data_IF_282670949044
#
_entry.id   IF_282670949044
#
_cell.length_a   1.000
_cell.length_b   1.000
_cell.length_c   1.000
_cell.angle_alpha   90.00
_cell.angle_beta   90.00
_cell.angle_gamma   90.00
#
_symmetry.space_group_name_H-M   'P 1'
#
loop_
_entity.id
_entity.type
_entity.pdbx_description
1 polymer ?
#
# COMPACT_ATOMS: atom_id res chain seq x y z
N UNK A 1 20.06 -25.19 -125.99
CA UNK A 1 20.82 -24.37 -126.08
C UNK A 1 20.13 -23.39 -124.99
N UNK A 2 20.24 -23.09 -123.84
CA UNK A 2 20.45 -22.47 -123.20
C UNK A 2 21.09 -21.11 -122.33
N UNK A 3 20.69 -20.52 -121.71
CA UNK A 3 21.56 -19.47 -120.61
C UNK A 3 20.95 -18.13 -120.67
N UNK A 4 20.40 -17.60 -119.85
CA UNK A 4 20.56 -18.02 -118.44
C UNK A 4 19.69 -17.15 -117.16
N UNK A 5 19.03 -17.38 -116.42
CA UNK A 5 18.32 -16.85 -115.09
C UNK A 5 19.79 -16.32 -113.63
N UNK A 6 19.17 -14.70 -113.23
CA UNK A 6 19.73 -14.74 -111.94
C UNK A 6 19.51 -13.88 -111.32
N UNK A 7 18.71 -14.92 -110.32
CA UNK A 7 18.20 -14.57 -108.51
C UNK A 7 18.06 -13.35 -108.43
N UNK A 8 16.84 -13.44 -108.07
CA UNK A 8 15.74 -12.19 -106.80
C UNK A 8 15.90 -12.91 -105.86
N UNK A 9 16.62 -13.52 -104.74
CA UNK A 9 16.45 -14.50 -103.61
C UNK A 9 17.46 -13.35 -102.75
N UNK A 10 17.24 -12.61 -102.32
CA UNK A 10 18.04 -12.49 -101.04
C UNK A 10 17.27 -11.08 -100.15
N UNK A 11 16.10 -10.88 -99.66
CA UNK A 11 14.77 -10.00 -99.16
C UNK A 11 14.30 -10.75 -97.53
N UNK A 12 14.22 -12.37 -98.21
CA UNK A 12 13.70 -13.16 -96.75
C UNK A 12 15.27 -13.29 -95.78
N UNK A 13 16.33 -13.89 -96.09
CA UNK A 13 17.75 -14.15 -95.86
C UNK A 13 18.15 -12.96 -95.15
N UNK A 14 18.08 -11.52 -95.56
CA UNK A 14 18.22 -10.26 -95.24
C UNK A 14 17.57 -10.67 -93.50
N UNK A 15 16.14 -10.15 -93.54
CA UNK A 15 15.38 -10.24 -92.80
C UNK A 15 15.60 -11.41 -91.49
N UNK A 16 16.04 -12.70 -91.51
CA UNK A 16 16.69 -13.49 -91.14
C UNK A 16 17.88 -13.61 -90.20
N UNK A 17 18.70 -12.77 -90.74
CA UNK A 17 20.44 -12.59 -90.92
C UNK A 17 20.32 -11.24 -89.57
N UNK A 18 19.30 -10.30 -89.88
CA UNK A 18 19.43 -9.11 -89.24
C UNK A 18 18.70 -9.71 -87.66
N UNK A 19 17.47 -10.51 -87.36
CA UNK A 19 17.11 -10.91 -86.85
C UNK A 19 17.88 -11.81 -85.60
N UNK A 20 18.65 -12.41 -86.15
CA UNK A 20 19.88 -13.45 -85.40
C UNK A 20 20.73 -12.44 -84.72
N UNK A 21 21.23 -11.49 -86.06
CA UNK A 21 22.23 -10.45 -85.51
C UNK A 21 21.17 -9.75 -83.78
N UNK A 22 20.56 -9.29 -83.77
CA UNK A 22 19.65 -8.50 -83.07
C UNK A 22 19.71 -9.12 -81.93
N UNK A 23 19.67 -10.43 -82.04
CA UNK A 23 19.21 -11.66 -80.67
C UNK A 23 20.66 -11.84 -80.14
N UNK A 24 21.91 -11.75 -81.05
CA UNK A 24 23.34 -12.13 -80.75
C UNK A 24 24.31 -10.98 -80.21
N UNK A 25 23.67 -9.45 -80.73
CA UNK A 25 24.27 -8.45 -79.77
C UNK A 25 23.55 -7.92 -78.81
N UNK A 26 22.46 -8.54 -78.43
CA UNK A 26 21.42 -7.42 -77.47
C UNK A 26 20.31 -6.54 -77.85
N UNK A 27 20.72 -5.91 -78.97
CA UNK A 27 19.62 -4.89 -79.51
C UNK A 27 18.06 -5.72 -79.46
N UNK A 28 17.60 -4.59 -78.73
CA UNK A 28 15.89 -4.95 -78.11
C UNK A 28 15.03 -4.43 -79.81
N UNK A 29 14.82 -4.98 -80.20
CA UNK A 29 14.11 -5.10 -81.47
C UNK A 29 12.81 -4.40 -81.01
N UNK A 30 11.74 -3.48 -81.52
CA UNK A 30 10.40 -2.79 -81.21
C UNK A 30 9.63 -4.11 -81.04
N UNK A 31 9.55 -5.28 -81.15
CA UNK A 31 8.79 -6.51 -80.93
C UNK A 31 9.09 -7.13 -79.46
N UNK A 32 10.17 -7.15 -79.58
CA UNK A 32 10.73 -7.57 -78.30
C UNK A 32 10.38 -6.40 -76.95
N UNK A 33 10.35 -4.85 -77.46
CA UNK A 33 10.29 -4.04 -76.19
C UNK A 33 8.74 -3.82 -76.17
N UNK A 34 7.63 -4.31 -76.93
CA UNK A 34 6.49 -4.54 -76.59
C UNK A 34 5.70 -5.69 -76.17
N UNK A 35 6.36 -6.78 -76.28
CA UNK A 35 6.15 -8.31 -75.76
C UNK A 35 6.76 -8.05 -73.84
N UNK A 36 7.90 -7.33 -73.83
CA UNK A 36 8.32 -6.81 -72.74
C UNK A 36 7.45 -5.83 -71.80
N UNK A 37 6.83 -5.08 -72.65
CA UNK A 37 5.44 -3.99 -71.94
C UNK A 37 4.64 -4.86 -71.71
N UNK A 38 4.00 -5.76 -72.44
CA UNK A 38 2.25 -6.58 -72.02
C UNK A 38 3.16 -7.75 -71.18
N UNK A 39 3.86 -8.20 -70.86
CA UNK A 39 4.36 -8.59 -69.53
C UNK A 39 4.69 -8.03 -68.47
N UNK A 40 4.81 -6.88 -68.52
CA UNK A 40 4.82 -6.45 -67.45
C UNK A 40 3.42 -5.77 -66.76
N UNK A 41 2.57 -5.29 -68.00
CA UNK A 41 1.71 -5.02 -67.59
C UNK A 41 0.63 -6.38 -67.07
N UNK A 42 0.76 -7.38 -67.78
CA UNK A 42 0.47 -8.48 -66.76
C UNK A 42 0.94 -8.76 -65.23
N UNK A 43 1.94 -8.63 -65.09
CA UNK A 43 3.13 -8.87 -64.35
C UNK A 43 2.12 -8.01 -63.19
N UNK A 44 1.78 -6.40 -63.13
CA UNK A 44 1.38 -5.60 -62.41
C UNK A 44 -0.16 -5.70 -62.07
N UNK A 45 -0.92 -6.30 -62.42
CA UNK A 45 -1.98 -7.02 -62.79
C UNK A 45 -2.28 -8.18 -61.61
N UNK A 46 -1.53 -8.63 -62.33
CA UNK A 46 -1.25 -9.70 -60.60
C UNK A 46 -0.50 -9.95 -59.74
N UNK A 47 0.31 -8.87 -59.31
CA UNK A 47 0.57 -8.13 -57.92
C UNK A 47 -0.40 -7.43 -57.41
N UNK A 48 -1.13 -6.44 -58.10
CA UNK A 48 -2.38 -6.11 -57.94
C UNK A 48 -3.43 -6.71 -57.18
N UNK A 49 -4.12 -8.09 -58.15
CA UNK A 49 -4.77 -8.73 -57.61
C UNK A 49 -4.43 -9.83 -56.44
N UNK A 50 -3.24 -10.28 -55.97
CA UNK A 50 -2.59 -10.96 -54.93
C UNK A 50 -2.62 -9.84 -53.72
N UNK A 51 -2.18 -8.49 -53.91
CA UNK A 51 -2.22 -7.36 -53.08
C UNK A 51 -3.70 -7.23 -52.20
N UNK A 52 -5.17 -7.04 -53.66
CA UNK A 52 -5.85 -6.95 -52.65
C UNK A 52 -6.31 -8.09 -52.51
N UNK A 53 -6.15 -9.37 -52.70
CA UNK A 53 -6.60 -10.43 -51.97
C UNK A 53 -5.86 -10.95 -50.23
N UNK A 54 -4.54 -10.33 -50.33
CA UNK A 54 -3.79 -10.40 -49.35
C UNK A 54 -4.58 -8.82 -48.07
N UNK A 55 -4.95 -8.31 -48.48
CA UNK A 55 -5.93 -7.37 -47.80
C UNK A 55 -7.63 -7.68 -47.42
N UNK A 56 -7.87 -8.24 -48.21
CA UNK A 56 -9.46 -9.40 -47.80
C UNK A 56 -8.84 -10.17 -46.51
N UNK A 57 -7.97 -10.84 -46.83
CA UNK A 57 -7.49 -12.24 -46.04
C UNK A 57 -7.12 -11.26 -44.96
N UNK A 58 -6.67 -10.64 -44.68
CA UNK A 58 -6.08 -9.85 -43.35
C UNK A 58 -7.60 -9.01 -43.17
N UNK A 59 -8.42 -8.72 -43.31
CA UNK A 59 -9.62 -7.98 -43.19
C UNK A 59 -10.87 -9.30 -42.33
N UNK A 60 -10.28 -10.84 -43.40
CA UNK A 60 -11.36 -11.76 -42.55
C UNK A 60 -10.58 -12.42 -41.11
N UNK A 61 -9.19 -12.42 -41.33
CA UNK A 61 -8.49 -12.73 -40.19
C UNK A 61 -8.72 -11.66 -38.82
N UNK A 62 -8.98 -10.38 -39.20
CA UNK A 62 -9.57 -9.21 -38.33
C UNK A 62 -10.81 -9.28 -37.51
N UNK A 63 -12.22 -10.01 -38.04
CA UNK A 63 -13.56 -10.47 -38.52
C UNK A 63 -13.53 -11.19 -37.61
N UNK A 64 -12.56 -11.91 -37.43
CA UNK A 64 -12.67 -13.34 -36.92
C UNK A 64 -12.10 -13.38 -35.55
N UNK A 65 -10.77 -12.79 -35.16
CA UNK A 65 -10.02 -12.37 -34.37
C UNK A 65 -11.34 -11.42 -33.01
N UNK A 66 -11.87 -10.62 -34.21
CA UNK A 66 -13.02 -9.65 -33.17
C UNK A 66 -14.05 -10.60 -32.27
N UNK A 67 -14.25 -11.25 -33.79
CA UNK A 67 -16.05 -12.40 -33.27
C UNK A 67 -15.41 -13.04 -31.98
N UNK A 68 -14.29 -13.82 -31.86
CA UNK A 68 -14.03 -14.78 -30.78
C UNK A 68 -13.86 -13.79 -29.87
N UNK A 69 -12.99 -12.38 -29.74
CA UNK A 69 -13.06 -11.41 -28.55
C UNK A 69 -14.52 -10.96 -28.04
N UNK A 70 -15.31 -10.71 -29.01
CA UNK A 70 -16.81 -10.55 -28.24
C UNK A 70 -17.27 -11.97 -27.54
N UNK A 71 -16.72 -13.16 -28.42
CA UNK A 71 -17.82 -14.38 -27.60
C UNK A 71 -16.96 -14.31 -26.56
N UNK A 72 -15.54 -14.05 -26.11
CA UNK A 72 -14.93 -14.17 -24.69
C UNK A 72 -15.67 -13.44 -24.21
N UNK A 73 -16.34 -12.35 -24.40
CA UNK A 73 -16.05 -11.79 -23.55
C UNK A 73 -17.81 -11.67 -22.77
N UNK A 74 -18.49 -12.17 -24.27
CA UNK A 74 -20.01 -12.39 -23.81
C UNK A 74 -20.29 -13.41 -22.43
N UNK A 75 -19.76 -14.49 -22.82
CA UNK A 75 -19.41 -15.96 -21.87
C UNK A 75 -18.98 -15.07 -20.44
N UNK A 76 -17.45 -14.33 -20.42
CA UNK A 76 -17.82 -13.66 -19.13
C UNK A 76 -18.73 -12.93 -19.15
N UNK A 77 -19.44 -11.88 -19.52
CA UNK A 77 -20.84 -11.11 -18.68
C UNK A 77 -21.69 -12.07 -18.36
N UNK A 78 -21.43 -13.48 -19.08
CA UNK A 78 -23.17 -14.63 -18.86
C UNK A 78 -22.40 -15.03 -17.49
N UNK A 79 -21.36 -15.53 -17.28
CA UNK A 79 -20.31 -16.05 -15.69
C UNK A 79 -20.92 -14.46 -14.61
N UNK A 80 -20.52 -13.79 -14.74
CA UNK A 80 -20.81 -12.90 -13.62
C UNK A 80 -22.31 -12.70 -13.89
N UNK A 81 -23.32 -12.64 -14.67
CA UNK A 81 -24.50 -12.41 -14.55
C UNK A 81 -25.58 -13.54 -13.56
N UNK A 82 -24.71 -14.62 -13.94
CA UNK A 82 -24.93 -16.06 -13.34
C UNK A 82 -24.54 -15.79 -11.47
N UNK A 83 -23.08 -15.55 -11.53
CA UNK A 83 -22.54 -15.21 -10.28
C UNK A 83 -23.18 -14.35 -9.46
N UNK A 84 -23.49 -13.57 -9.72
CA UNK A 84 -24.24 -12.46 -9.41
C UNK A 84 -25.59 -12.32 -8.75
N UNK A 85 -26.71 -14.00 -9.53
CA UNK A 85 -28.17 -13.75 -9.32
C UNK A 85 -27.64 -14.84 -8.18
N UNK A 86 -26.73 -15.74 -8.14
CA UNK A 86 -26.68 -16.72 -7.15
C UNK A 86 -26.15 -15.94 -6.22
N UNK A 87 -25.46 -14.89 -5.62
CA UNK A 87 -24.96 -14.37 -4.83
C UNK A 87 -26.23 -13.61 -4.39
N UNK A 88 -26.87 -13.03 -5.16
CA UNK A 88 -28.03 -12.26 -4.79
C UNK A 88 -29.08 -13.20 -3.88
N UNK A 89 -29.45 -14.76 -4.83
CA UNK A 89 -30.08 -15.72 -4.02
C UNK A 89 -29.95 -16.29 -2.60
N UNK A 90 -28.91 -16.13 -2.38
CA UNK A 90 -28.47 -16.18 -1.38
C UNK A 90 -28.18 -15.27 0.04
N UNK A 91 -28.33 -14.21 -0.81
CA UNK A 91 -28.66 -12.89 0.59
C UNK A 91 -29.83 -12.41 0.64
N UNK A 92 -30.84 -12.87 -0.48
CA UNK A 92 -32.44 -12.87 -0.09
C UNK A 92 -32.87 -14.19 0.62
N UNK A 93 -32.06 -15.46 0.33
CA UNK A 93 -32.71 -16.32 1.71
C UNK A 93 -31.89 -15.76 2.92
N UNK A 94 -30.85 -15.53 3.32
CA UNK A 94 -30.32 -15.01 4.69
C UNK A 94 -31.44 -14.07 4.85
N UNK A 95 -31.85 -12.64 4.15
CA UNK A 95 -32.89 -11.54 4.55
C UNK A 95 -34.07 -11.97 5.04
N UNK A 96 -34.34 -12.89 4.45
CA UNK A 96 -35.94 -13.09 4.75
C UNK A 96 -35.81 -14.88 5.61
N UNK A 97 -35.16 -14.80 6.54
CA UNK A 97 -34.42 -16.04 7.58
C UNK A 97 -35.04 -17.36 6.61
N UNK A 98 -34.68 -17.95 5.71
CA UNK A 98 -34.22 -19.01 5.19
C UNK A 98 -33.44 -19.69 5.44
N UNK A 99 -32.17 -18.95 5.52
CA UNK A 99 -30.70 -19.61 6.01
C UNK A 99 -30.30 -18.83 7.49
N UNK A 100 -30.12 -19.16 8.57
CA UNK A 100 -29.54 -18.87 9.51
C UNK A 100 -28.14 -18.61 9.84
N UNK A 101 -27.82 -17.12 10.08
CA UNK A 101 -26.15 -16.83 10.40
C UNK A 101 -25.30 -17.87 10.52
N UNK A 102 -25.84 -18.30 11.60
CA UNK A 102 -25.18 -19.36 11.85
C UNK A 102 -25.04 -20.75 11.62
N UNK A 103 -25.82 -20.83 10.06
CA UNK A 103 -25.05 -21.96 9.78
C UNK A 103 -24.41 -21.90 8.31
N UNK A 104 -23.38 -20.73 8.27
CA UNK A 104 -22.56 -20.83 7.31
C UNK A 104 -21.20 -20.76 8.55
N UNK A 105 -20.98 -22.39 8.55
CA UNK A 105 -19.63 -22.88 9.01
C UNK A 105 -18.62 -22.49 8.04
N UNK A 106 -17.11 -21.75 8.13
CA UNK A 106 -15.92 -21.57 7.26
C UNK A 106 -15.89 -22.74 6.30
N UNK A 107 -15.87 -23.86 6.74
CA UNK A 107 -16.06 -25.19 5.77
C UNK A 107 -17.12 -24.34 4.54
N UNK A 108 -18.18 -24.15 4.58
CA UNK A 108 -19.21 -23.68 3.60
C UNK A 108 -18.84 -22.77 2.93
N UNK A 109 -18.32 -22.19 3.53
CA UNK A 109 -17.48 -20.67 3.07
C UNK A 109 -16.59 -21.15 1.85
N UNK A 110 -15.50 -21.96 2.33
CA UNK A 110 -14.38 -22.45 1.86
C UNK A 110 -15.32 -22.78 0.21
N UNK A 111 -16.42 -23.90 0.31
CA UNK A 111 -16.34 -24.38 -0.90
C UNK A 111 -17.87 -23.80 -1.61
N UNK A 112 -18.25 -22.20 -1.57
CA UNK A 112 -18.63 -21.30 -2.16
C UNK A 112 -17.24 -20.56 -3.13
N UNK A 113 -16.22 -20.68 -2.36
CA UNK A 113 -14.79 -20.08 -2.61
C UNK A 113 -14.20 -20.54 -3.76
N UNK A 114 -14.59 -22.02 -3.44
CA UNK A 114 -13.56 -22.55 -4.60
C UNK A 114 -14.40 -22.76 -6.16
N UNK A 115 -16.01 -22.83 -6.11
CA UNK A 115 -17.09 -22.74 -6.96
C UNK A 115 -17.40 -21.91 -7.73
N UNK A 116 -16.72 -20.56 -6.98
CA UNK A 116 -16.82 -19.01 -7.71
C UNK A 116 -15.75 -18.14 -8.08
N UNK A 117 -14.94 -19.13 -8.51
CA UNK A 117 -13.20 -18.27 -8.13
C UNK A 117 -13.52 -16.82 -7.46
N UNK A 118 -14.40 -16.20 -7.01
CA UNK A 118 -14.31 -15.45 -5.97
C UNK A 118 -13.32 -15.34 -4.17
N UNK A 119 -12.33 -15.09 -4.32
CA UNK A 119 -11.12 -14.62 -3.56
C UNK A 119 -12.06 -14.27 -2.71
N UNK A 120 -13.08 -14.56 -1.75
CA UNK A 120 -13.52 -13.75 -0.66
C UNK A 120 -12.79 -13.91 0.73
N UNK A 121 -11.75 -12.76 1.29
CA UNK A 121 -11.57 -13.05 1.79
C UNK A 121 -11.84 -13.41 3.14
N UNK A 122 -11.97 -14.36 3.76
CA UNK A 122 -12.37 -14.93 4.96
C UNK A 122 -11.77 -14.33 6.01
N UNK A 123 -11.93 -13.20 6.72
CA UNK A 123 -11.76 -12.82 7.83
C UNK A 123 -11.71 -13.45 8.90
N UNK A 124 -10.32 -14.10 9.47
CA UNK A 124 -10.26 -14.66 10.39
C UNK A 124 -10.36 -13.82 11.82
N UNK A 125 -10.71 -14.31 12.73
CA UNK A 125 -11.23 -13.75 13.57
C UNK A 125 -10.52 -13.31 14.54
N UNK A 126 -9.48 -13.58 14.56
CA UNK A 126 -7.96 -12.71 15.86
C UNK A 126 -8.42 -11.13 15.67
N UNK A 127 -8.59 -11.09 16.62
CA UNK A 127 -9.19 -9.09 16.60
C UNK A 127 -7.94 -8.76 17.66
N UNK A 128 -6.85 -8.08 17.19
CA UNK A 128 -5.13 -7.18 17.96
C UNK A 128 -6.04 -5.84 18.28
N UNK A 129 -5.45 -5.14 19.06
CA UNK A 129 -4.93 -3.93 19.25
C UNK A 129 -4.00 -3.50 18.49
N UNK A 130 -3.83 -2.66 17.84
CA UNK A 130 -2.31 -2.37 17.63
C UNK A 130 -2.11 -1.33 18.28
N UNK A 131 -0.55 -0.94 18.38
CA UNK A 131 0.28 -0.03 19.48
C UNK A 131 1.32 0.07 18.45
N UNK A 132 1.44 1.61 18.60
CA UNK A 132 3.01 1.69 18.00
C UNK A 132 4.09 2.50 19.02
N UNK A 133 4.68 1.49 18.27
CA UNK A 133 6.19 1.30 19.37
C UNK A 133 6.68 2.53 19.18
N UNK A 134 7.20 3.36 20.39
CA UNK A 134 8.34 4.75 20.58
C UNK A 134 9.45 4.38 21.14
N UNK A 135 10.86 4.33 20.26
CA UNK A 135 11.79 4.48 21.64
C UNK A 135 12.16 5.97 22.44
N UNK A 136 11.91 5.41 23.47
CA UNK A 136 11.79 5.83 24.61
C UNK A 136 13.35 6.53 25.67
N UNK A 137 14.14 7.72 25.28
CA UNK A 137 15.13 7.63 26.32
C UNK A 137 14.72 8.01 27.67
N UNK A 138 15.19 7.49 28.49
CA UNK A 138 15.44 7.61 30.07
C UNK A 138 16.60 8.65 30.37
N UNK A 139 16.87 9.39 31.10
CA UNK A 139 17.84 10.14 31.52
C UNK A 139 18.75 8.99 32.86
N UNK A 140 19.84 8.75 32.78
CA UNK A 140 20.46 8.13 33.55
C UNK A 140 21.77 9.08 34.68
N UNK A 141 22.07 10.00 33.72
CA UNK A 141 22.99 10.81 35.06
C UNK A 141 23.30 12.02 33.55
N UNK A 142 23.51 13.09 34.00
CA UNK A 142 23.37 13.90 33.46
C UNK A 142 23.17 14.66 31.76
N UNK A 143 24.04 14.38 31.00
CA UNK A 143 23.57 14.18 29.45
C UNK A 143 23.39 12.71 28.95
N UNK A 144 23.20 11.81 29.26
CA UNK A 144 23.41 10.31 29.34
C UNK A 144 21.73 10.13 29.30
N UNK A 145 21.37 9.68 28.38
CA UNK A 145 20.27 8.60 28.06
C UNK A 145 20.06 7.03 27.98
N UNK A 146 19.59 6.10 28.44
CA UNK A 146 19.05 4.85 28.08
C UNK A 146 18.49 4.88 27.32
N UNK A 147 18.48 4.06 26.06
CA UNK A 147 17.02 3.77 24.92
C UNK A 147 16.89 2.67 24.83
N UNK A 148 15.62 2.28 25.02
CA UNK A 148 15.31 0.94 24.45
C UNK A 148 14.54 1.11 23.53
N UNK A 149 16.10 0.36 22.10
CA UNK A 149 15.05 0.31 20.56
C UNK A 149 14.12 -0.72 20.35
N UNK A 150 13.13 -0.14 19.56
CA UNK A 150 12.44 -0.92 19.82
C UNK A 150 12.55 -1.77 18.43
N UNK A 151 12.45 -3.31 18.34
CA UNK A 151 12.39 -4.32 17.03
C UNK A 151 11.00 -4.67 16.18
N UNK A 152 10.54 -3.60 16.35
CA UNK A 152 9.24 -3.26 15.28
C UNK A 152 8.34 -1.62 15.43
N UNK A 153 8.14 -1.62 14.36
CA UNK A 153 7.40 0.22 14.08
C UNK A 153 6.03 0.42 15.20
N UNK A 154 4.95 -1.30 14.84
CA UNK A 154 3.94 -1.61 15.65
C UNK A 154 4.18 -2.92 16.05
N UNK A 155 3.72 -3.15 17.07
CA UNK A 155 2.92 -4.01 17.86
C UNK A 155 1.08 -4.94 17.81
N UNK A 156 0.76 -5.63 17.32
CA UNK A 156 -0.32 -5.85 17.66
C UNK A 156 -0.62 -7.20 18.61
N UNK A 157 -1.54 -6.59 19.97
CA UNK A 157 -1.63 -6.79 20.93
C UNK A 157 -3.05 -7.94 20.93
N UNK A 158 -3.23 -9.68 21.27
CA UNK A 158 -4.59 -9.67 21.47
C UNK A 158 -5.24 -9.35 22.74
N UNK A 159 -6.60 -9.27 23.20
CA UNK A 159 -6.94 -9.00 24.31
C UNK A 159 -6.73 -9.95 25.42
N UNK A 160 -6.03 -10.93 25.38
CA UNK A 160 -6.00 -11.99 26.49
C UNK A 160 -4.01 -11.45 26.78
N UNK A 161 -3.30 -10.71 25.77
CA UNK A 161 -1.86 -10.24 25.90
C UNK A 161 -0.88 -11.53 26.21
N UNK A 162 -1.18 -12.59 25.43
CA UNK A 162 -0.59 -13.77 25.72
C UNK A 162 -0.05 -14.13 24.08
N UNK A 163 -0.96 -12.95 22.56
CA UNK A 163 -0.81 -13.50 21.56
C UNK A 163 -0.51 -12.11 21.25
N UNK A 164 0.62 -11.88 20.24
CA UNK A 164 0.80 -10.57 19.29
C UNK A 164 1.47 -10.96 18.04
N UNK A 165 1.53 -9.61 16.65
CA UNK A 165 2.32 -10.08 15.43
C UNK A 165 2.82 -8.43 15.74
N UNK A 166 3.86 -8.60 15.40
CA UNK A 166 4.93 -7.49 14.89
C UNK A 166 4.86 -6.79 13.22
N UNK A 167 4.17 -5.33 13.25
CA UNK A 167 4.74 -5.20 12.15
C UNK A 167 4.93 -3.91 11.54
N UNK A 168 5.53 -3.44 10.64
CA UNK A 168 6.00 -2.24 9.71
C UNK A 168 5.24 -1.54 9.53
N UNK A 169 6.00 -0.03 9.70
CA UNK A 169 5.04 1.01 8.77
C UNK A 169 4.33 0.86 7.35
N UNK A 170 5.14 -0.02 6.73
CA UNK A 170 5.02 -0.48 5.47
C UNK A 170 3.73 -2.19 5.27
N UNK A 171 3.67 -2.65 6.13
CA UNK A 171 2.77 -3.80 5.96
C UNK A 171 1.66 -2.79 6.47
N UNK A 172 1.27 -1.94 7.52
CA UNK A 172 0.31 -1.31 8.16
C UNK A 172 -0.40 -0.09 6.90
N UNK A 173 0.50 0.16 6.04
CA UNK A 173 0.36 0.67 4.52
C UNK A 173 -0.52 -0.01 4.11
N UNK A 174 -0.88 -0.99 4.11
CA UNK A 174 -1.36 -1.82 3.18
C UNK A 174 -2.70 -2.69 3.92
N UNK A 175 -3.02 -2.28 4.62
CA UNK A 175 -3.99 -2.64 5.64
C UNK A 175 -5.02 -1.62 4.95
N UNK A 176 -6.45 -2.58 4.59
CA UNK A 176 -7.82 -1.78 4.37
C UNK A 176 -8.22 -1.06 5.69
N UNK A 177 -8.44 0.31 5.69
CA UNK A 177 -8.99 0.90 6.80
C UNK A 177 -10.53 0.87 6.68
N UNK A 178 -11.55 0.25 7.39
CA UNK A 178 -12.87 0.69 7.33
C UNK A 178 -13.13 2.00 9.07
N UNK A 179 -14.86 1.74 9.15
CA UNK A 179 -15.12 2.92 9.88
C UNK A 179 -14.47 2.66 11.09
N UNK A 180 -14.28 1.31 12.11
CA UNK A 180 -13.85 1.32 12.95
C UNK A 180 -12.67 0.50 13.70
N UNK A 181 -12.09 -0.37 12.37
CA UNK A 181 -10.81 -0.96 12.36
C UNK A 181 -9.95 -0.95 11.52
N UNK A 182 -8.75 -1.83 11.31
CA UNK A 182 -7.92 -1.60 10.14
C UNK A 182 -8.19 -3.22 10.36
N UNK A 183 -8.59 -3.55 8.82
CA UNK A 183 -8.34 -5.32 8.32
C UNK A 183 -6.86 -5.52 7.12
N UNK A 184 -6.02 -6.26 8.08
CA UNK A 184 -4.98 -6.74 7.31
C UNK A 184 -4.98 -8.09 7.00
N UNK A 185 -4.24 -7.73 5.80
CA UNK A 185 -3.86 -9.21 4.80
C UNK A 185 -3.15 -9.42 5.92
N UNK A 186 -3.05 -10.99 6.41
CA UNK A 186 -2.22 -11.57 7.67
C UNK A 186 -1.41 -12.61 7.06
N UNK A 187 -0.26 -12.20 6.25
CA UNK A 187 0.72 -13.44 5.77
C UNK A 187 1.87 -13.85 7.27
N UNK A 188 1.51 -13.20 8.44
CA UNK A 188 2.57 -13.74 9.42
C UNK A 188 2.51 -14.45 10.64
N UNK A 189 3.59 -14.95 10.66
CA UNK A 189 3.30 -15.48 12.46
C UNK A 189 2.65 -14.82 13.65
N UNK A 190 1.75 -15.96 14.15
CA UNK A 190 1.23 -15.13 14.88
C UNK A 190 2.31 -15.86 16.17
N UNK A 191 2.60 -14.74 17.38
CA UNK A 191 3.47 -15.32 18.43
C UNK A 191 2.88 -15.23 20.16
N UNK A 192 3.57 -15.83 20.53
CA UNK A 192 3.11 -15.87 22.16
C UNK A 192 4.08 -14.99 22.73
N UNK A 193 3.46 -14.38 23.45
CA UNK A 193 4.16 -13.76 24.08
C UNK A 193 5.52 -13.39 25.36
N UNK A 194 6.34 -14.84 24.84
CA UNK A 194 7.66 -15.19 25.60
C UNK A 194 8.52 -14.79 24.37
N UNK A 195 8.91 -13.61 24.09
CA UNK A 195 10.20 -13.44 23.34
C UNK A 195 10.16 -12.32 22.69
N UNK A 196 9.66 -11.50 22.56
CA UNK A 196 9.41 -10.06 22.41
C UNK A 196 10.01 -8.94 23.69
N UNK A 197 10.96 -7.94 23.35
CA UNK A 197 10.91 -7.14 24.42
C UNK A 197 9.79 -6.14 24.48
N UNK A 198 9.13 -6.15 23.72
CA UNK A 198 8.13 -4.79 23.45
C UNK A 198 7.04 -5.58 24.32
N UNK A 199 6.42 -6.70 23.73
CA UNK A 199 5.33 -7.36 24.57
C UNK A 199 5.62 -7.89 26.25
N UNK A 200 7.10 -8.13 26.38
CA UNK A 200 7.19 -8.32 27.67
C UNK A 200 7.37 -7.16 28.81
N UNK A 201 7.72 -6.19 28.22
CA UNK A 201 8.03 -5.01 29.08
C UNK A 201 6.35 -4.42 29.10
N UNK A 202 5.00 -4.77 27.98
CA UNK A 202 4.10 -4.36 28.10
C UNK A 202 3.03 -5.37 29.03
N UNK A 203 3.38 -6.36 29.52
CA UNK A 203 2.69 -7.42 30.14
C UNK A 203 3.35 -6.80 31.57
N UNK A 204 4.49 -6.46 32.17
CA UNK A 204 5.56 -6.68 32.78
C UNK A 204 5.92 -5.21 32.54
N UNK A 205 6.02 -4.10 32.89
CA UNK A 205 6.30 -2.41 32.84
C UNK A 205 7.62 -2.28 34.01
N UNK A 206 7.79 -3.58 34.87
CA UNK A 206 8.99 -3.52 36.39
C UNK A 206 10.10 -3.94 36.09
N UNK A 207 10.54 -4.93 34.98
CA UNK A 207 11.19 -5.62 34.55
C UNK A 207 11.79 -6.11 33.14
N UNK A 208 12.87 -5.11 32.72
CA UNK A 208 13.40 -5.23 31.58
C UNK A 208 13.94 -6.28 31.31
N UNK A 209 13.77 -7.16 30.24
CA UNK A 209 13.99 -8.28 29.76
C UNK A 209 15.45 -8.49 28.79
N UNK A 210 16.16 -9.42 29.00
CA UNK A 210 17.21 -9.43 28.22
C UNK A 210 17.11 -9.36 26.89
N UNK A 211 16.15 -9.82 26.28
CA UNK A 211 16.26 -9.79 24.77
C UNK A 211 15.89 -8.10 24.52
N UNK A 212 15.53 -6.96 25.26
CA UNK A 212 15.99 -6.10 24.72
C UNK A 212 17.12 -5.39 24.31
N UNK A 213 17.22 -4.53 23.55
CA UNK A 213 18.79 -3.86 23.49
C UNK A 213 18.41 -2.62 23.58
N UNK A 214 19.14 -2.57 24.46
CA UNK A 214 19.73 -0.85 25.30
C UNK A 214 20.83 -0.32 24.78
N UNK A 215 20.62 1.33 24.54
CA UNK A 215 21.57 1.63 23.63
C UNK A 215 21.73 3.23 24.82
N UNK A 216 22.85 3.47 24.58
CA UNK A 216 23.39 4.28 25.72
C UNK A 216 23.95 5.72 24.38
N UNK A 217 23.48 6.66 24.90
CA UNK A 217 23.74 7.93 24.14
C UNK A 217 23.34 9.48 24.83
N UNK A 218 24.67 9.87 24.26
CA UNK A 218 24.30 11.58 24.83
C UNK A 218 23.93 12.30 23.97
N UNK A 219 23.05 12.91 23.76
CA UNK A 219 22.45 14.26 23.85
C UNK A 219 22.60 15.41 24.24
N UNK A 220 22.34 16.61 23.28
CA UNK A 220 22.02 17.57 24.47
C UNK A 220 20.69 18.67 23.37
N UNK A 221 19.77 17.62 22.95
CA UNK A 221 18.48 18.23 22.15
C UNK A 221 17.24 17.80 22.86
N UNK A 222 16.14 18.57 22.79
CA UNK A 222 15.34 19.00 23.12
C UNK A 222 14.35 18.06 22.23
N UNK A 223 13.88 16.79 22.65
CA UNK A 223 12.36 16.60 22.16
C UNK A 223 10.94 16.30 22.09
N UNK A 224 10.39 17.21 21.57
CA UNK A 224 8.77 16.67 21.92
C UNK A 224 8.23 16.05 20.80
N UNK A 225 7.39 15.13 21.18
CA UNK A 225 6.90 14.32 20.15
C UNK A 225 5.41 14.00 21.26
N UNK A 226 4.78 14.73 19.83
CA UNK A 226 3.02 14.38 20.35
C UNK A 226 2.48 13.29 19.99
N UNK A 227 1.93 12.76 21.15
CA UNK A 227 1.17 11.32 20.92
C UNK A 227 -0.15 11.47 20.46
N UNK A 228 0.02 10.27 19.43
CA UNK A 228 -1.95 10.61 18.41
C UNK A 228 -2.50 10.33 19.08
N UNK A 229 -3.73 10.77 18.61
CA UNK A 229 -4.94 10.67 19.27
C UNK A 229 -5.06 11.66 20.63
N UNK A 230 -3.97 12.25 21.06
CA UNK A 230 -3.96 12.67 22.51
C UNK A 230 -3.66 14.03 22.53
N UNK A 231 -3.98 15.22 23.40
CA UNK A 231 -3.28 16.47 23.73
C UNK A 231 -1.95 16.07 24.99
N UNK A 232 -1.52 15.23 24.22
CA UNK A 232 -0.44 15.34 25.11
C UNK A 232 1.14 15.11 24.14
N UNK A 233 2.00 15.52 24.60
CA UNK A 233 3.43 15.38 24.59
C UNK A 233 4.60 14.98 25.15
N UNK A 234 5.38 13.57 24.48
CA UNK A 234 6.23 13.10 25.28
C UNK A 234 7.48 14.05 24.83
N UNK A 235 7.91 14.57 26.33
CA UNK A 235 9.55 15.26 26.11
C UNK A 235 10.53 14.36 26.82
N UNK A 236 11.53 15.09 26.20
CA UNK A 236 12.88 14.31 26.29
C UNK A 236 13.72 16.01 26.63
N UNK A 237 14.10 16.13 27.94
CA UNK A 237 14.90 17.71 27.99
C UNK A 237 16.13 17.69 28.81
N UNK A 238 16.83 18.41 29.06
CA UNK A 238 18.17 18.79 30.16
C UNK A 238 17.28 19.49 30.87
N UNK A 239 16.75 20.78 31.01
CA UNK A 239 16.41 21.75 31.52
C UNK A 239 15.21 22.52 30.41
N UNK A 240 14.38 22.66 30.59
CA UNK A 240 13.01 23.59 29.83
C UNK A 240 12.65 23.99 30.77
N UNK A 241 11.95 25.66 30.30
CA UNK A 241 10.73 26.11 31.07
C UNK A 241 9.85 26.62 29.70
N UNK A 242 8.68 25.64 30.70
CA UNK A 242 7.39 25.70 29.34
C UNK A 242 6.22 26.80 30.07
N UNK A 243 6.02 27.72 29.50
CA UNK A 243 4.99 28.76 29.70
C UNK A 243 3.48 28.13 29.12
N UNK A 244 2.60 28.20 29.93
CA UNK A 244 1.30 27.54 29.45
C UNK A 244 0.40 28.81 30.32
N UNK A 245 -0.60 29.03 28.67
CA UNK A 245 -1.41 29.79 28.61
C UNK A 245 -2.86 29.68 28.65
N UNK A 246 -3.79 29.35 29.36
CA UNK A 246 -5.25 29.11 29.28
C UNK A 246 -6.24 30.21 28.65
N UNK A 247 -7.26 29.86 27.86
CA UNK A 247 -8.19 31.38 27.45
C UNK A 247 -8.94 31.59 28.68
N UNK A 248 -8.96 30.85 29.99
CA UNK A 248 -9.83 31.22 31.07
C UNK A 248 -9.29 31.64 32.06
N UNK A 249 -7.83 32.23 31.78
CA UNK A 249 -7.10 32.19 32.93
C UNK A 249 -6.23 33.62 32.46
N UNK A 250 -6.29 34.44 33.00
CA UNK A 250 -5.06 35.63 32.86
C UNK A 250 -3.67 35.37 33.10
N UNK A 251 -3.15 34.68 34.16
CA UNK A 251 -2.14 34.51 34.61
C UNK A 251 -1.47 33.36 33.54
N UNK A 252 0.24 33.03 33.47
CA UNK A 252 0.49 32.22 32.57
C UNK A 252 0.94 31.29 33.92
N UNK A 253 0.82 29.94 33.48
CA UNK A 253 1.42 29.11 34.24
C UNK A 253 3.01 28.76 34.10
N UNK A 254 4.04 29.14 34.41
CA UNK A 254 5.41 29.04 34.30
C UNK A 254 5.52 27.19 34.93
N UNK A 255 6.38 26.25 34.29
CA UNK A 255 6.57 25.33 35.06
C UNK A 255 8.42 24.91 34.11
N UNK A 256 9.04 24.79 35.10
CA UNK A 256 10.57 23.80 34.68
C UNK A 256 10.48 22.55 34.98
N UNK A 257 10.79 22.20 34.02
CA UNK A 257 11.23 20.50 33.48
C UNK A 257 12.16 19.88 32.77
N UNK A 258 12.70 18.79 33.31
CA UNK A 258 13.69 18.28 33.41
C UNK A 258 13.76 16.69 32.91
N UNK A 259 14.78 16.13 32.06
CA UNK A 259 14.82 14.37 31.79
C UNK A 259 12.98 14.03 30.99
N UNK A 260 13.36 12.93 31.09
CA UNK A 260 11.68 12.20 29.94
C UNK A 260 10.41 12.29 31.00
N UNK A 261 9.34 13.23 30.22
CA UNK A 261 8.13 12.88 31.07
C UNK A 261 6.93 12.67 29.63
N UNK A 262 5.84 13.03 30.57
CA UNK A 262 4.33 13.12 29.37
C UNK A 262 3.48 14.59 29.76
N UNK A 263 3.96 15.58 29.18
CA UNK A 263 3.15 16.89 29.19
C UNK A 263 1.38 16.62 28.69
N UNK A 264 0.78 16.80 29.80
CA UNK A 264 -0.73 17.21 28.88
C UNK A 264 -1.46 18.38 29.09
N UNK A 265 -1.54 18.54 27.81
CA UNK A 265 -2.52 20.32 27.96
C UNK A 265 -4.01 20.17 27.71
N UNK A 266 -4.65 20.65 28.42
CA UNK A 266 -6.21 20.68 27.95
C UNK A 266 -6.52 21.62 26.76
N UNK A 267 -7.25 21.36 25.87
CA UNK A 267 -8.01 22.03 24.55
C UNK A 267 -8.13 23.51 24.45
N UNK A 268 -7.90 24.31 25.85
CA UNK A 268 -8.20 25.93 25.66
C UNK A 268 -6.72 25.91 26.39
N UNK A 269 -6.37 25.37 26.52
CA UNK A 269 -4.72 25.71 26.95
C UNK A 269 -3.54 26.01 25.45
N UNK A 270 -1.77 26.37 25.25
CA UNK A 270 -1.37 26.15 24.92
C UNK A 270 0.20 26.34 25.32
N UNK A 271 1.00 25.85 25.36
CA UNK A 271 2.21 25.86 25.82
C UNK A 271 3.40 26.36 24.79
N UNK A 272 4.49 27.47 25.17
CA UNK A 272 5.26 27.84 24.73
C UNK A 272 6.61 27.07 25.38
N UNK A 273 7.68 26.87 24.87
CA UNK A 273 9.18 26.72 25.57
C UNK A 273 9.79 27.50 25.63
N UNK A 274 10.92 27.73 26.05
CA UNK A 274 12.27 28.79 25.62
C UNK A 274 13.09 29.34 24.12
N UNK A 275 12.69 28.41 23.54
CA UNK A 275 13.15 28.49 22.10
C UNK A 275 11.83 28.97 21.26
N UNK A 276 10.37 29.59 21.38
CA UNK A 276 9.52 30.08 20.94
C UNK A 276 8.45 28.69 20.13
N UNK A 277 9.16 27.30 20.21
CA UNK A 277 7.91 26.00 20.51
C UNK A 277 6.68 26.63 20.80
N UNK A 278 5.53 26.23 20.17
CA UNK A 278 4.07 26.30 20.43
C UNK A 278 3.92 24.96 20.54
N UNK A 279 3.33 24.72 22.09
CA UNK A 279 2.27 23.63 21.91
C UNK A 279 1.07 23.66 21.46
N UNK A 280 0.40 23.26 20.65
CA UNK A 280 -1.28 23.67 20.38
C UNK A 280 -2.04 22.28 20.64
N UNK A 281 -3.01 21.98 21.59
CA UNK A 281 -4.18 21.27 21.40
C UNK A 281 -4.76 21.38 20.34
N UNK A 282 -4.83 20.06 19.71
CA UNK A 282 -6.41 19.80 18.80
C UNK A 282 -7.55 19.52 19.49
N UNK A 283 -8.88 19.25 18.95
CA UNK A 283 -9.89 18.88 19.44
C UNK A 283 -9.80 17.50 19.06
N UNK A 284 -10.16 16.96 20.01
CA UNK A 284 -10.25 15.30 20.10
C UNK A 284 -10.98 14.58 18.87
N UNK A 285 -10.26 14.33 18.04
CA UNK A 285 -10.88 13.61 16.95
C UNK A 285 -11.31 12.27 17.52
N UNK A 286 -12.87 11.80 17.64
CA UNK A 286 -13.39 10.28 18.60
C UNK A 286 -13.15 9.92 17.01
N UNK A 287 -12.17 9.62 16.41
CA UNK A 287 -11.47 7.98 16.25
C UNK A 287 -11.64 6.79 16.91
N UNK A 288 -12.81 6.01 16.64
CA UNK A 288 -12.92 4.61 17.33
C UNK A 288 -11.75 3.86 16.51
N UNK A 289 -10.83 4.16 15.27
CA UNK A 289 -9.96 3.39 15.52
C UNK A 289 -8.63 3.72 16.10
N UNK A 290 -8.56 5.15 16.54
CA UNK A 290 -7.36 5.99 17.40
C UNK A 290 -7.52 6.28 18.72
N UNK A 291 -7.90 4.94 19.75
CA UNK A 291 -8.71 5.35 20.83
C UNK A 291 -7.29 5.43 21.63
N UNK A 292 -6.12 4.25 21.59
CA UNK A 292 -5.17 5.02 22.45
C UNK A 292 -3.99 3.75 22.25
N UNK A 293 -3.05 4.70 21.18
CA UNK A 293 -2.16 4.11 20.35
C UNK A 293 -0.57 3.87 20.65
N UNK A 294 -0.13 4.98 21.48
CA UNK A 294 1.14 5.32 22.17
C UNK A 294 1.43 4.73 23.52
N UNK A 295 2.02 3.17 23.16
CA UNK A 295 2.22 2.33 24.23
C UNK A 295 3.61 3.65 24.91
N UNK A 296 3.59 3.93 25.93
CA UNK A 296 5.13 4.70 26.70
C UNK A 296 4.85 3.75 28.04
N UNK A 297 5.55 2.41 27.91
CA UNK A 297 6.01 1.39 28.66
C UNK A 297 6.23 2.36 30.22
N UNK A 298 5.68 2.21 31.39
CA UNK A 298 5.94 2.64 32.74
C UNK A 298 7.05 1.99 33.68
N UNK A 299 8.10 2.65 32.81
CA UNK A 299 9.58 1.97 33.42
C UNK A 299 9.41 2.84 35.23
N UNK A 300 9.31 1.87 35.84
CA UNK A 300 9.37 2.84 37.49
C UNK A 300 9.09 4.26 37.87
N UNK A 301 8.44 4.70 38.75
CA UNK A 301 8.23 5.71 39.05
C UNK A 301 9.26 6.83 39.31
N UNK A 302 10.26 6.28 39.86
CA UNK A 302 11.38 6.93 40.09
C UNK A 302 12.28 7.33 38.67
N UNK A 303 11.85 6.93 37.01
CA UNK A 303 12.04 7.24 35.91
C UNK A 303 11.27 8.18 34.98
N UNK A 304 9.90 8.04 35.25
CA UNK A 304 8.92 9.11 34.01
C UNK A 304 8.08 9.53 35.37
N UNK A 305 8.59 11.33 34.60
CA UNK A 305 7.77 12.22 35.96
C UNK A 305 5.88 12.17 35.08
N UNK A 306 5.14 11.63 34.95
CA UNK A 306 3.98 12.00 34.60
C UNK A 306 2.91 13.01 35.50
N UNK A 307 3.14 14.03 34.32
CA UNK A 307 2.41 15.20 35.04
C UNK A 307 1.08 15.20 34.29
N UNK A 308 -0.17 15.13 35.55
CA UNK A 308 -1.40 15.55 34.86
C UNK A 308 -2.20 16.76 35.28
N UNK A 309 -1.61 17.77 34.58
CA UNK A 309 -2.61 18.86 35.26
C UNK A 309 -4.02 18.96 34.44
N UNK A 310 -4.70 18.56 35.54
CA UNK A 310 -5.96 18.74 36.08
C UNK A 310 -6.43 19.51 36.97
N UNK A 311 -6.75 21.35 35.85
CA UNK A 311 -6.90 22.15 37.41
C UNK A 311 -7.99 21.41 38.28
N UNK A 312 -7.49 21.27 39.50
CA UNK A 312 -8.57 20.63 40.12
C UNK A 312 -8.28 22.58 41.33
N UNK A 313 -9.41 23.06 41.15
CA UNK A 313 -9.46 24.01 41.89
C UNK A 313 -8.83 24.25 43.13
N UNK A 314 -8.33 24.88 43.54
CA UNK A 314 -7.60 25.41 44.59
C UNK A 314 -8.57 25.66 45.51
N UNK A 315 -9.14 24.47 46.56
CA UNK A 315 -9.56 24.90 47.57
C UNK A 315 -9.41 23.42 48.96
N UNK A 316 -8.13 23.78 49.49
CA UNK A 316 -8.29 23.08 51.01
C UNK A 316 -8.60 21.47 51.39
N UNK A 317 -6.80 21.30 51.15
CA UNK A 317 -6.52 20.26 52.19
C UNK A 317 -5.31 20.40 52.75
N UNK A 318 -4.87 21.83 53.44
CA UNK A 318 -4.18 22.54 54.31
C UNK A 318 -4.87 22.58 55.67
N UNK A 319 -4.90 21.01 56.27
CA UNK A 319 -5.59 20.58 57.78
C UNK A 319 -5.52 19.34 57.49
N UNK A 320 -4.69 18.78 58.79
CA UNK A 320 -4.52 17.54 59.23
C UNK A 320 -3.56 16.30 58.41
N UNK A 321 -2.40 16.64 58.84
CA UNK A 321 -1.14 15.90 59.13
C UNK A 321 -0.16 16.68 59.81
N UNK A 322 -0.31 16.89 60.96
CA UNK A 322 0.29 17.17 61.66
C UNK A 322 0.03 16.65 63.35
N UNK A 323 -0.30 15.00 62.93
CA UNK A 323 -0.07 14.45 64.16
C UNK A 323 0.79 13.25 64.26
N UNK A 324 1.50 13.06 65.15
CA UNK A 324 2.70 11.73 65.09
C UNK A 324 3.66 11.87 63.84
N UNK A 325 4.88 12.06 64.73
CA UNK A 325 5.67 10.85 65.70
C UNK A 325 6.51 11.26 65.51
N UNK A 326 7.51 11.91 66.91
CA UNK A 326 9.02 11.88 67.46
C UNK A 326 9.84 13.17 67.17
#
# INVERSE_FOLDING_TARGET
RPTTEKSRSRRGAINLIGRVANVLFGNCDDRDAKNQEILTKKYNYLIDEIVTEKVGVGILIFEVALEEQIALLNLILIQYSFETKSLESVVNAVIHGSIHYSLLDSSTLKKIEQRSQLKIPIIDSYEFILYKTIPLPIQLQNNTYTVIAPNADYIAVDKSRLYYVELSTLQISKCKKTINQLICEHEQHIFHADGSCEISVFRRPDVLPDSCIVKYVSFNVKILHRLEGTNSWLFVTNVENIIIKCKNISESLEKRVNGTGILRLDTHCEANTDDDTILIPKRKILSKIYKDFDFVPKLSESVILEFQLSIQKTTSENLLSMKNTN
#
